data_IF_941022989707
#
_entry.id   IF_941022989707
#
_cell.length_a   1.000
_cell.length_b   1.000
_cell.length_c   1.000
_cell.angle_alpha   90.00
_cell.angle_beta   90.00
_cell.angle_gamma   90.00
#
_symmetry.space_group_name_H-M   'P 1'
#
loop_
_entity.id
_entity.type
_entity.pdbx_description
1 polymer ?
#
# COMPACT_ATOMS: atom_id res chain seq x y z
N UNK A 1 6.48 6.10 8.24
CA UNK A 1 7.83 5.76 8.46
C UNK A 1 8.66 6.26 7.37
N UNK A 2 7.94 6.12 6.36
CA UNK A 2 8.46 6.84 4.79
C UNK A 2 9.59 7.54 5.11
N UNK A 3 9.59 8.85 6.00
CA UNK A 3 10.81 9.54 6.13
C UNK A 3 11.93 8.96 7.06
N UNK A 4 11.99 8.08 7.70
CA UNK A 4 12.73 7.45 8.08
C UNK A 4 13.31 6.12 7.10
N UNK A 5 12.75 5.40 6.91
CA UNK A 5 12.87 4.59 5.58
C UNK A 5 13.64 5.23 4.51
N UNK A 6 13.33 6.25 3.98
CA UNK A 6 14.12 7.28 3.17
C UNK A 6 15.19 8.09 3.57
N UNK A 7 15.52 8.29 4.70
CA UNK A 7 16.91 8.56 5.78
C UNK A 7 18.15 7.38 5.27
N UNK A 8 17.48 5.83 5.69
CA UNK A 8 18.13 5.05 5.88
C UNK A 8 18.40 4.70 3.97
N UNK A 9 17.96 4.66 3.64
CA UNK A 9 18.00 3.90 1.68
C UNK A 9 18.86 4.87 1.30
N UNK A 10 19.20 6.07 1.37
CA UNK A 10 19.93 7.32 1.26
C UNK A 10 18.65 7.70 0.52
N UNK A 11 17.94 8.04 0.27
CA UNK A 11 16.80 8.68 -0.35
C UNK A 11 15.59 8.00 -1.39
N UNK A 12 16.27 6.84 -1.84
CA UNK A 12 15.85 5.60 -2.53
C UNK A 12 14.62 5.19 -2.09
N UNK A 13 13.96 4.25 -1.14
CA UNK A 13 13.08 3.67 -0.61
C UNK A 13 13.46 2.55 -0.77
N UNK A 14 12.27 1.49 -0.63
CA UNK A 14 12.52 -0.04 -0.36
C UNK A 14 12.10 -0.64 -1.97
N UNK A 15 12.54 -1.95 -2.36
CA UNK A 15 12.24 -2.82 -3.35
C UNK A 15 10.47 -3.02 -3.08
N UNK A 16 10.38 -3.41 -2.06
CA UNK A 16 8.84 -4.31 -1.16
C UNK A 16 8.53 -3.70 -0.37
N UNK A 17 7.52 -3.51 -0.24
CA UNK A 17 6.38 -3.20 1.00
C UNK A 17 5.09 -3.79 1.21
N UNK A 18 5.38 -4.13 2.89
CA UNK A 18 4.00 -4.95 3.26
C UNK A 18 3.04 -4.27 4.00
N UNK A 19 2.01 -4.09 3.58
CA UNK A 19 0.55 -3.29 3.90
C UNK A 19 -0.21 -4.02 4.81
N UNK A 20 -0.47 -3.65 6.34
CA UNK A 20 -1.54 -4.36 7.04
C UNK A 20 -2.06 -3.54 7.46
N UNK A 21 -2.12 -2.98 7.74
CA UNK A 21 -3.10 -1.91 8.57
C UNK A 21 -4.01 -0.64 7.99
N UNK A 22 -4.09 -0.65 6.37
CA UNK A 22 -5.17 -0.42 5.67
C UNK A 22 -5.25 1.21 5.18
N UNK A 23 -5.97 1.58 5.14
CA UNK A 23 -5.89 2.89 4.11
C UNK A 23 -4.90 4.57 5.03
N UNK A 24 -5.00 4.09 5.91
CA UNK A 24 -4.55 5.34 6.71
C UNK A 24 -3.15 5.25 6.89
N UNK A 25 -2.53 4.17 6.73
CA UNK A 25 -1.26 3.69 6.32
C UNK A 25 -0.69 3.53 4.91
N UNK A 26 -1.83 3.47 4.23
CA UNK A 26 -0.81 3.03 2.95
C UNK A 26 -0.46 4.28 2.02
N UNK A 27 -0.21 5.26 2.54
CA UNK A 27 0.25 6.41 1.47
C UNK A 27 1.21 6.22 2.39
N UNK A 28 1.51 6.60 3.13
CA UNK A 28 3.02 6.01 4.09
C UNK A 28 3.85 5.31 3.47
N UNK A 29 2.94 3.68 3.19
CA UNK A 29 3.64 2.80 2.53
C UNK A 29 4.04 3.38 1.16
N UNK A 30 3.56 3.94 0.07
CA UNK A 30 3.56 4.10 -0.87
C UNK A 30 5.10 4.81 -0.19
N UNK A 31 4.81 6.41 -0.11
CA UNK A 31 5.87 7.08 -0.49
C UNK A 31 7.42 6.15 0.88
N UNK A 32 7.25 5.32 0.90
CA UNK A 32 8.65 4.63 1.44
C UNK A 32 8.82 3.38 0.25
N UNK A 33 8.29 3.40 -0.46
CA UNK A 33 8.99 2.27 -2.24
C UNK A 33 9.42 3.14 -2.70
N UNK A 34 10.65 2.51 -3.33
CA UNK A 34 11.86 3.43 -4.54
C UNK A 34 10.63 3.43 -5.67
N UNK A 35 10.99 4.29 -6.66
CA UNK A 35 11.04 3.76 -8.44
C UNK A 35 11.09 2.57 -8.95
N UNK A 36 9.82 1.98 -9.35
CA UNK A 36 9.94 0.82 -9.69
C UNK A 36 9.38 -0.12 -8.57
N UNK A 37 9.44 0.10 -7.33
CA UNK A 37 9.13 -0.71 -5.94
C UNK A 37 7.63 -1.21 -6.22
N UNK A 38 7.55 -2.30 -5.13
CA UNK A 38 6.23 -2.88 -4.90
C UNK A 38 5.85 -2.72 -3.56
N UNK A 39 4.11 -2.55 -3.69
CA UNK A 39 3.55 -2.15 -2.21
C UNK A 39 2.29 -3.11 -2.08
N UNK A 40 2.67 -4.62 -1.53
CA UNK A 40 1.95 -5.54 -1.41
C UNK A 40 0.60 -5.30 0.18
N UNK A 41 -0.75 -4.89 -0.52
CA UNK A 41 -1.55 -4.60 0.38
C UNK A 41 -2.02 -6.07 0.76
N UNK A 42 -1.75 -6.31 2.01
CA UNK A 42 -2.47 -7.86 2.83
C UNK A 42 -3.95 -6.90 3.69
N UNK A 43 -3.90 -5.56 4.44
CA UNK A 43 -5.06 -5.23 4.73
C UNK A 43 -6.13 -5.51 5.10
N UNK A 44 -6.81 -5.48 6.50
CA UNK A 44 -8.38 -5.50 6.38
C UNK A 44 -8.65 -3.98 6.06
N UNK A 45 -9.24 -3.90 4.64
CA UNK A 45 -10.47 -2.58 4.58
C UNK A 45 -11.59 -2.98 5.45
N UNK A 46 -11.44 -3.15 6.50
CA UNK A 46 -12.39 -3.09 7.81
C UNK A 46 -13.76 -1.63 7.25
N UNK A 47 -14.57 -1.68 6.97
CA UNK A 47 -15.85 -1.51 7.01
C UNK A 47 -16.01 -0.49 5.95
N UNK A 48 -16.93 -0.64 4.75
CA UNK A 48 -17.41 0.01 3.82
C UNK A 48 -16.95 -0.01 2.44
N UNK A 49 -16.82 -0.57 1.57
CA UNK A 49 -16.55 -0.45 0.38
C UNK A 49 -15.79 1.04 -0.11
N UNK A 50 -14.33 0.73 -0.18
CA UNK A 50 -13.75 0.77 -1.27
C UNK A 50 -14.23 2.11 -1.76
N UNK A 51 -13.97 3.30 -0.88
CA UNK A 51 -14.07 4.28 -1.59
C UNK A 51 -13.40 5.15 -1.30
N UNK A 52 -12.24 4.32 -2.81
CA UNK A 52 -11.01 4.37 -3.14
C UNK A 52 -11.01 5.62 -4.00
N UNK A 53 -10.53 6.58 -2.72
CA UNK A 53 -9.90 7.89 -3.40
C UNK A 53 -8.51 7.29 -3.76
N UNK A 54 -7.97 5.86 -3.06
CA UNK A 54 -7.09 5.24 -4.40
C UNK A 54 -6.90 5.54 -5.67
N UNK A 55 -7.82 5.69 -6.57
CA UNK A 55 -8.19 5.96 -7.41
C UNK A 55 -7.67 7.29 -8.34
N UNK A 56 -7.91 7.98 -7.64
CA UNK A 56 -7.09 9.09 -7.76
C UNK A 56 -5.89 9.57 -7.35
N UNK A 57 -5.16 8.98 -6.10
CA UNK A 57 -4.05 9.17 -5.56
C UNK A 57 -3.16 8.40 -6.65
N UNK A 58 -3.80 6.83 -6.79
CA UNK A 58 -2.71 6.09 -7.92
C UNK A 58 -2.74 6.58 -9.50
N UNK A 59 -3.50 7.60 -9.74
CA UNK A 59 -2.93 7.93 -10.83
C UNK A 59 -1.53 8.72 -11.31
N UNK A 60 -1.15 9.54 -9.86
CA UNK A 60 -0.63 10.66 -9.59
C UNK A 60 0.85 9.74 -9.60
N UNK A 61 1.05 8.52 -8.65
CA UNK A 61 2.12 7.48 -7.88
C UNK A 61 1.87 6.54 -8.59
N UNK A 62 1.41 5.93 -9.24
CA UNK A 62 1.13 4.42 -10.38
C UNK A 62 2.14 4.84 -11.62
N UNK A 63 2.95 6.21 -11.72
CA UNK A 63 3.30 6.14 -13.40
C UNK A 63 4.75 5.39 -13.42
N UNK A 64 5.18 4.93 -11.63
CA UNK A 64 6.25 4.48 -11.57
C UNK A 64 6.61 3.11 -10.19
N UNK A 65 4.90 3.04 -9.69
CA UNK A 65 5.08 1.80 -8.83
C UNK A 65 4.35 1.11 -8.98
N UNK A 66 4.32 0.10 -9.06
CA UNK A 66 3.64 -1.17 -8.88
C UNK A 66 2.88 -1.89 -7.28
N UNK A 67 1.35 -1.51 -7.70
CA UNK A 67 0.76 -1.84 -6.21
C UNK A 67 -0.09 -3.30 -6.82
N UNK A 68 0.07 -4.20 -5.40
CA UNK A 68 -0.60 -5.79 -5.62
C UNK A 68 -1.24 -5.59 -4.57
N UNK A 69 -2.76 -5.82 -4.84
CA UNK A 69 -3.03 -5.86 -4.04
C UNK A 69 -3.64 -7.36 -3.56
N UNK A 70 -3.82 -8.21 -2.40
CA UNK A 70 -4.13 -9.38 -1.94
C UNK A 70 -5.32 -9.33 -0.92
N UNK A 71 -6.21 -9.51 -1.70
CA UNK A 71 -7.56 -9.70 -0.84
C UNK A 71 -7.65 -10.83 -0.10
N UNK A 72 -7.52 -11.31 1.15
CA UNK A 72 -7.93 -12.41 1.82
C UNK A 72 -9.76 -12.25 1.84
N UNK A 73 -10.09 -13.62 1.34
CA UNK A 73 -11.66 -13.85 1.27
C UNK A 73 -11.89 -14.14 2.65
N UNK A 74 -12.93 -14.03 3.06
CA UNK A 74 -13.37 -14.54 4.32
C UNK A 74 -13.66 -15.57 3.84
N UNK A 75 -13.30 -16.85 4.26
CA UNK A 75 -13.62 -18.22 4.24
C UNK A 75 -14.06 -18.02 5.19
N UNK A 76 -15.51 -18.78 5.47
CA UNK A 76 -16.90 -19.21 6.75
C UNK A 76 -17.06 -17.95 7.39
N UNK A 77 -18.93 -18.39 6.98
CA UNK A 77 -19.53 -18.60 8.35
C UNK A 77 -21.11 -18.59 7.45
N UNK A 78 -21.09 -19.80 6.57
CA UNK A 78 -22.75 -19.63 6.33
C UNK A 78 -23.02 -20.63 7.51
N UNK A 79 -23.41 -20.47 8.58
CA UNK A 79 -24.22 -21.42 9.89
C UNK A 79 -25.81 -21.08 9.45
#
# INVERSE_FOLDING_TARGET
WDKAVKRVTGGEGVDHVIEVGGAGTFERSLRSARYGGQVHLIGVLTGVQADLGIFPITQKLLDDTSITIYMTGDEESSG
#
